data_IF_102006188358
#
_entry.id   IF_102006188358
#
_cell.length_a   1.000
_cell.length_b   1.000
_cell.length_c   1.000
_cell.angle_alpha   90.00
_cell.angle_beta   90.00
_cell.angle_gamma   90.00
#
_symmetry.space_group_name_H-M   'P 1'
#
loop_
_entity.id
_entity.type
_entity.pdbx_description
1 polymer ?
#
# COMPACT_ATOMS: atom_id res chain seq x y z
N UNK A 1 -10.16 13.46 3.51
CA UNK A 1 -9.15 12.65 3.42
C UNK A 1 -8.60 11.60 4.23
N UNK A 2 -8.82 11.23 5.26
CA UNK A 2 -8.60 9.75 5.72
C UNK A 2 -9.23 8.82 4.93
N UNK A 3 -10.16 8.69 4.52
CA UNK A 3 -11.12 7.86 3.70
C UNK A 3 -10.22 7.52 2.23
N UNK A 4 -9.98 8.52 2.00
CA UNK A 4 -9.21 8.40 0.38
C UNK A 4 -7.71 7.87 0.67
N UNK A 5 -6.98 8.15 1.64
CA UNK A 5 -5.89 7.58 1.97
C UNK A 5 -6.16 6.07 2.42
N UNK A 6 -7.23 5.61 2.93
CA UNK A 6 -7.36 4.32 3.43
C UNK A 6 -7.87 3.76 2.18
N UNK A 7 -8.30 4.04 0.93
CA UNK A 7 -9.18 3.82 -0.51
C UNK A 7 -7.62 3.16 -1.25
N UNK A 8 -6.76 4.26 -1.32
CA UNK A 8 -5.60 4.24 -2.06
C UNK A 8 -4.69 3.04 -1.55
N UNK A 9 -4.48 2.67 -0.16
CA UNK A 9 -3.49 2.24 0.71
C UNK A 9 -4.41 1.14 0.11
N UNK A 10 -5.70 0.96 0.56
CA UNK A 10 -6.59 -0.70 0.07
C UNK A 10 -6.15 -1.16 -1.18
N UNK A 11 -6.17 -0.50 -2.46
CA UNK A 11 -6.11 -0.20 -3.84
C UNK A 11 -4.39 -1.16 -3.88
N UNK A 12 -3.47 -0.34 -3.56
CA UNK A 12 -2.45 -0.61 -3.51
C UNK A 12 -1.67 -2.51 -2.89
N UNK A 13 -2.80 -2.68 -1.76
CA UNK A 13 -2.75 -3.94 -1.25
C UNK A 13 -2.86 -4.80 -2.20
N UNK A 14 -4.15 -4.47 -2.45
CA UNK A 14 -5.20 -5.13 -4.09
C UNK A 14 -4.19 -5.51 -4.81
N UNK A 15 -3.66 -4.85 -5.64
CA UNK A 15 -3.26 -4.87 -6.56
C UNK A 15 -1.59 -5.30 -6.27
N UNK A 16 -1.33 -5.76 -5.28
CA UNK A 16 0.11 -6.33 -4.75
C UNK A 16 0.80 -7.03 -5.86
N UNK A 17 2.29 -7.53 -5.90
CA UNK A 17 2.63 -8.14 -6.58
C UNK A 17 2.49 -9.72 -6.06
N UNK A 18 2.47 -10.92 -7.06
CA UNK A 18 2.78 -12.16 -6.02
C UNK A 18 4.00 -12.86 -6.41
N UNK A 19 4.50 -13.18 -5.48
CA UNK A 19 5.27 -14.25 -5.23
C UNK A 19 5.27 -15.52 -6.46
N UNK A 20 6.44 -15.78 -7.19
CA UNK A 20 6.35 -17.37 -8.03
C UNK A 20 6.35 -18.18 -6.64
N UNK A 21 5.23 -19.20 -7.28
CA UNK A 21 4.72 -20.02 -6.77
C UNK A 21 4.16 -20.33 -5.00
N UNK A 22 4.04 -19.09 -4.39
CA UNK A 22 3.25 -18.62 -3.08
C UNK A 22 2.03 -17.70 -2.99
N UNK A 23 2.32 -17.36 -4.35
CA UNK A 23 1.15 -16.47 -4.70
C UNK A 23 1.35 -14.87 -3.89
N UNK A 24 0.46 -14.28 -3.27
CA UNK A 24 0.57 -12.76 -3.24
C UNK A 24 0.80 -13.01 -1.14
N UNK A 25 1.98 -12.40 -0.77
CA UNK A 25 2.09 -12.73 0.53
C UNK A 25 1.45 -12.08 1.48
N UNK A 26 1.26 -12.35 2.71
CA UNK A 26 0.16 -12.28 3.92
C UNK A 26 0.58 -11.04 4.22
N UNK A 27 -0.90 -10.02 4.58
CA UNK A 27 -0.48 -8.47 5.14
C UNK A 27 1.01 -8.57 6.13
N UNK A 28 0.86 -9.45 7.20
CA UNK A 28 1.76 -9.11 8.37
C UNK A 28 2.99 -9.49 8.22
N UNK A 29 3.67 -10.01 6.84
CA UNK A 29 4.59 -10.42 5.91
C UNK A 29 4.87 -9.04 5.32
N UNK A 30 4.17 -8.74 4.59
CA UNK A 30 4.06 -7.18 3.74
C UNK A 30 4.39 -6.08 4.60
N UNK A 31 3.56 -5.57 5.57
CA UNK A 31 4.34 -4.73 6.93
C UNK A 31 5.25 -4.59 7.03
N UNK A 32 6.17 -5.74 7.39
CA UNK A 32 7.59 -5.64 7.76
C UNK A 32 8.22 -5.86 7.06
N UNK A 33 7.80 -5.46 5.96
CA UNK A 33 8.92 -5.78 4.70
C UNK A 33 9.51 -7.25 4.56
N UNK A 34 9.17 -8.47 4.98
CA UNK A 34 9.79 -9.31 5.08
C UNK A 34 10.76 -9.58 5.96
N UNK A 35 10.84 -8.86 6.82
CA UNK A 35 11.46 -9.19 7.75
C UNK A 35 11.53 -10.54 8.96
N UNK A 36 10.04 -10.54 8.96
CA UNK A 36 9.59 -11.64 9.70
C UNK A 36 8.19 -12.05 8.74
N UNK A 37 8.47 -13.63 8.80
CA UNK A 37 7.40 -14.36 7.81
C UNK A 37 7.31 -15.84 8.35
N UNK A 38 6.58 -16.26 7.83
CA UNK A 38 6.01 -17.99 8.33
C UNK A 38 7.52 -19.25 7.46
N UNK A 39 8.21 -18.23 7.35
CA UNK A 39 9.46 -19.08 6.73
C UNK A 39 10.61 -18.79 7.61
N UNK A 40 10.80 -20.59 7.85
CA UNK A 40 12.23 -20.91 8.59
C UNK A 40 13.34 -20.31 8.14
N UNK A 41 13.62 -19.84 7.14
CA UNK A 41 14.84 -18.75 6.44
C UNK A 41 14.69 -18.02 5.31
N UNK A 42 15.15 -16.79 5.79
CA UNK A 42 15.06 -15.54 4.92
C UNK A 42 14.95 -16.01 3.26
N UNK A 43 14.24 -16.09 2.60
CA UNK A 43 14.13 -16.79 1.39
C UNK A 43 14.06 -14.89 0.33
N UNK A 44 15.13 -14.66 -0.06
CA UNK A 44 15.72 -13.22 -1.02
C UNK A 44 14.51 -13.22 -1.79
N UNK A 45 13.81 -13.43 -2.45
CA UNK A 45 13.06 -13.30 -3.52
C UNK A 45 11.53 -13.18 -2.59
N UNK A 46 11.35 -13.80 -1.47
CA UNK A 46 9.96 -13.98 -1.07
C UNK A 46 10.01 -12.41 -0.44
N UNK A 47 11.55 -11.79 0.73
CA UNK A 47 11.49 -10.48 0.83
C UNK A 47 11.43 -9.21 -0.57
N UNK A 48 12.37 -9.77 -1.33
CA UNK A 48 12.00 -8.57 -2.62
C UNK A 48 10.55 -8.36 -2.92
N UNK A 49 9.12 -9.57 -3.11
CA UNK A 49 8.26 -9.07 -3.09
C UNK A 49 7.35 -8.98 -2.11
N UNK A 50 7.72 -9.15 -0.83
CA UNK A 50 7.42 -8.43 0.37
C UNK A 50 7.91 -6.70 0.50
N UNK A 51 8.70 -6.54 0.26
CA UNK A 51 9.15 -4.76 -0.26
C UNK A 51 8.65 -4.64 -1.42
N UNK A 52 8.34 -4.77 -2.19
CA UNK A 52 7.69 -4.38 -3.24
C UNK A 52 6.49 -4.47 -3.24
N UNK A 53 5.27 -5.10 -2.19
CA UNK A 53 4.11 -4.86 -2.30
C UNK A 53 4.23 -3.90 -1.03
N UNK A 54 5.15 -3.83 0.07
CA UNK A 54 5.06 -2.72 0.90
C UNK A 54 4.99 -1.67 0.39
N UNK A 55 5.52 -1.34 -1.30
CA UNK A 55 5.99 0.11 -1.77
C UNK A 55 4.50 0.47 -2.49
N UNK A 56 3.75 -0.47 -3.09
CA UNK A 56 2.62 -0.98 -3.97
C UNK A 56 1.68 -0.14 -2.45
N UNK A 57 1.56 -0.50 -1.71
CA UNK A 57 0.42 0.10 -0.73
C UNK A 57 0.75 1.47 -0.11
N UNK A 58 2.30 1.77 0.06
CA UNK A 58 2.22 3.25 0.50
C UNK A 58 2.05 4.07 -0.70
N UNK A 59 2.45 3.83 -1.85
CA UNK A 59 2.47 4.57 -3.20
C UNK A 59 0.46 4.58 -3.14
N UNK A 60 0.01 3.81 -3.09
CA UNK A 60 -1.55 3.82 -3.14
C UNK A 60 -1.99 4.41 -2.36
N UNK A 61 -1.77 4.67 -0.76
CA UNK A 61 -2.02 5.34 0.60
C UNK A 61 -1.01 6.62 -0.08
N UNK A 62 -0.05 7.23 -0.85
CA UNK A 62 0.28 8.68 -0.80
C UNK A 62 -0.92 8.96 -1.92
N UNK A 63 -1.15 8.59 -3.05
CA UNK A 63 -2.22 9.21 -3.99
C UNK A 63 -3.16 9.17 -3.51
N UNK A 64 -3.90 8.78 -2.85
CA UNK A 64 -5.21 8.58 -2.44
C UNK A 64 -5.22 9.75 -1.42
N UNK A 65 -3.60 9.88 -0.34
CA UNK A 65 -3.99 11.34 0.37
C UNK A 65 -3.70 12.36 -0.46
N UNK A 66 -3.47 12.42 -1.64
CA UNK A 66 -2.91 13.92 -2.41
C UNK A 66 -4.00 14.33 -3.24
N UNK A 67 -4.46 12.94 -3.72
CA UNK A 67 -6.32 13.38 -4.23
C UNK A 67 -7.23 13.63 -3.20
N UNK A 68 -7.02 13.36 -2.02
CA UNK A 68 -8.22 13.80 -0.57
C UNK A 68 -7.78 15.18 -0.20
N UNK A 69 -6.22 15.62 -0.85
CA UNK A 69 -5.93 16.73 -0.39
C UNK A 69 -6.40 17.73 -1.04
N UNK A 70 -6.44 17.89 -2.24
CA UNK A 70 -6.89 18.55 -3.44
C UNK A 70 -8.36 18.47 -3.38
N UNK A 71 -8.83 17.46 -3.33
CA UNK A 71 -10.42 17.69 -3.39
C UNK A 71 -10.98 18.68 -1.91
N UNK A 72 -10.03 18.94 -0.78
CA UNK A 72 -10.24 19.34 0.07
C UNK A 72 -10.52 20.96 0.02
N UNK A 73 -9.20 21.02 -0.28
CA UNK A 73 -8.69 22.32 -1.11
C UNK A 73 -9.76 23.33 -2.00
N UNK A 74 -9.94 22.20 -3.18
CA UNK A 74 -10.97 22.76 -3.57
C UNK A 74 -12.44 23.39 -3.34
N UNK A 75 -13.05 21.98 -2.17
CA UNK A 75 -14.45 22.43 -2.09
C UNK A 75 -14.28 23.48 -1.05
N UNK A 76 -12.85 23.85 -0.11
CA UNK A 76 -13.00 24.76 0.66
C UNK A 76 -12.88 26.34 -0.20
N UNK A 77 -12.52 26.70 -1.58
CA UNK A 77 -12.17 27.25 -2.03
C UNK A 77 -13.79 27.76 -2.55
N UNK A 78 -14.26 26.75 -2.91
CA UNK A 78 -15.42 26.62 -3.78
C UNK A 78 -16.85 27.31 -2.68
N UNK A 79 -16.93 26.67 -1.14
CA UNK A 79 -17.81 27.32 -0.27
C UNK A 79 -17.48 29.02 0.31
N UNK A 80 -16.08 29.66 -0.80
CA UNK A 80 -15.92 31.17 -0.07
C UNK A 80 -16.59 32.34 -1.53
N UNK A 81 -16.76 31.34 -2.55
CA UNK A 81 -17.15 32.16 -3.55
C UNK A 81 -18.51 31.92 -3.62
#
# INVERSE_FOLDING_TARGET
MAGLTLVGALLGFLFRPSAPEVGQLPFSTVIVRGATGPFDEPNPVLVAVAQSSFNMLLTGAILGLAVGVGLSILAARHRQA
#
